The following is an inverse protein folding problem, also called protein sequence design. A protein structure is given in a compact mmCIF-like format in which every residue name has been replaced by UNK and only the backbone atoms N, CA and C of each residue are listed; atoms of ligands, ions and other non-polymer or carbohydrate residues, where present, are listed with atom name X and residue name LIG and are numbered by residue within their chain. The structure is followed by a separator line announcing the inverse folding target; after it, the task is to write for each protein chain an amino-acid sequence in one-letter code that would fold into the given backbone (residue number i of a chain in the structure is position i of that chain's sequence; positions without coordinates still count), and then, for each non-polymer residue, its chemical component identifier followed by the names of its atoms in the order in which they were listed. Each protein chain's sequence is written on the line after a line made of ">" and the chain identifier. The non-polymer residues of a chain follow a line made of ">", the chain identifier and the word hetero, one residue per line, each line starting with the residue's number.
data_IF_202491304251
#
_entry.id   IF_202491304251
#
_cell.length_a   1.000
_cell.length_b   1.000
_cell.length_c   1.000
_cell.angle_alpha   90.00
_cell.angle_beta   90.00
_cell.angle_gamma   90.00
#
_symmetry.space_group_name_H-M   'P 1'
#
loop_
_entity.id
_entity.type
_entity.pdbx_description
1 polymer ?
#
# COMPACT_ATOMS: atom_id res chain seq x y z
N UNK A 1 24.17 10.91 -32.75
CA UNK A 1 22.56 10.17 -33.21
C UNK A 1 22.91 8.83 -32.90
N UNK A 2 24.23 7.95 -32.46
CA UNK A 2 23.86 6.15 -32.67
C UNK A 2 23.59 6.41 -30.95
N UNK A 3 23.74 6.89 -29.97
CA UNK A 3 23.37 6.86 -28.45
C UNK A 3 21.99 7.15 -28.71
N UNK A 4 21.12 8.09 -28.77
CA UNK A 4 20.06 8.03 -29.00
C UNK A 4 18.77 7.02 -29.72
N UNK A 5 19.70 6.05 -30.50
CA UNK A 5 18.74 5.05 -30.86
C UNK A 5 19.24 3.94 -29.88
N UNK A 6 20.28 3.79 -29.26
CA UNK A 6 20.24 2.89 -28.02
C UNK A 6 19.58 3.14 -27.20
N UNK A 7 18.85 4.25 -26.64
CA UNK A 7 17.80 4.73 -25.39
C UNK A 7 16.56 4.23 -25.79
N UNK A 8 16.13 4.18 -27.09
CA UNK A 8 15.06 4.13 -27.92
C UNK A 8 14.80 2.78 -28.04
N UNK A 9 15.99 1.76 -28.40
CA UNK A 9 15.78 0.46 -28.79
C UNK A 9 15.21 -0.16 -27.13
N UNK A 10 16.26 0.54 -26.05
CA UNK A 10 15.89 -0.22 -24.88
C UNK A 10 14.91 0.58 -24.17
N UNK A 11 14.15 1.37 -24.11
CA UNK A 11 12.72 1.74 -24.33
C UNK A 11 12.18 0.65 -24.93
N UNK A 12 12.21 0.22 -26.38
CA UNK A 12 10.85 -0.39 -26.76
C UNK A 12 11.20 -1.92 -26.53
N UNK A 13 12.15 -2.18 -26.01
CA UNK A 13 12.49 -3.66 -25.61
C UNK A 13 11.92 -3.38 -23.76
N UNK A 14 11.56 -2.90 -23.87
CA UNK A 14 11.13 -2.70 -22.14
C UNK A 14 9.66 -2.69 -22.54
N UNK A 15 8.73 -2.21 -23.28
CA UNK A 15 7.62 -2.37 -23.69
C UNK A 15 7.36 -3.93 -24.17
N UNK A 16 7.94 -4.85 -24.02
CA UNK A 16 7.42 -5.82 -24.34
C UNK A 16 6.02 -6.50 -23.24
N UNK A 17 5.00 -6.67 -23.79
CA UNK A 17 3.63 -7.02 -23.60
C UNK A 17 3.59 -8.44 -22.83
N UNK A 18 3.99 -8.32 -21.89
CA UNK A 18 4.10 -9.75 -20.79
C UNK A 18 2.36 -10.47 -20.50
N UNK A 19 1.62 -11.27 -21.08
CA UNK A 19 0.62 -11.81 -20.81
C UNK A 19 0.63 -11.96 -19.35
N UNK A 20 -0.43 -11.31 -18.73
CA UNK A 20 -0.50 -11.29 -17.05
C UNK A 20 -1.20 -12.54 -16.69
N UNK A 21 -1.06 -13.47 -16.44
CA UNK A 21 -2.31 -14.46 -15.36
C UNK A 21 -2.50 -14.16 -14.05
N UNK A 22 -3.93 -13.13 -13.92
CA UNK A 22 -3.66 -12.56 -12.89
C UNK A 22 -4.45 -12.96 -11.66
N UNK A 23 -3.53 -13.38 -10.74
CA UNK A 23 -3.45 -13.44 -9.19
C UNK A 23 -2.64 -12.46 -8.84
N UNK A 24 -3.20 -11.07 -8.42
CA UNK A 24 -2.47 -10.09 -8.21
C UNK A 24 -3.29 -9.90 -6.34
N UNK A 25 -2.51 -9.54 -5.67
CA UNK A 25 -2.39 -8.80 -4.45
C UNK A 25 -3.86 -8.01 -4.45
N UNK A 26 -4.32 -7.87 -3.15
CA UNK A 26 -4.96 -6.29 -3.42
C UNK A 26 -4.04 -4.99 -3.60
N UNK A 27 -4.72 -4.18 -3.92
CA UNK A 27 -4.20 -2.55 -4.31
C UNK A 27 -4.80 -1.66 -4.41
N UNK A 28 -4.27 -0.51 -3.14
CA UNK A 28 -4.98 0.67 -2.91
C UNK A 28 -4.26 2.33 -3.16
N UNK A 29 -4.80 2.77 -3.70
CA UNK A 29 -4.90 3.87 -4.19
C UNK A 29 -4.09 4.54 -2.79
N UNK A 30 -4.76 4.62 -2.02
CA UNK A 30 -3.93 5.79 -1.20
C UNK A 30 -3.33 4.47 0.14
N UNK A 31 -2.77 3.75 -0.39
CA UNK A 31 -1.53 2.80 0.56
C UNK A 31 -0.38 3.81 1.11
N UNK A 32 -0.06 4.70 0.12
CA UNK A 32 0.78 6.11 0.67
C UNK A 32 0.51 6.50 2.50
N UNK A 33 -0.68 6.50 2.51
CA UNK A 33 -0.95 6.70 3.88
C UNK A 33 -0.98 5.68 5.20
N UNK A 34 -0.79 4.62 4.91
CA UNK A 34 -0.51 2.73 5.14
C UNK A 34 0.18 2.11 4.99
N UNK A 35 1.08 2.37 4.90
CA UNK A 35 2.05 1.88 3.91
C UNK A 35 2.96 -0.10 4.81
N UNK A 36 2.42 0.32 6.16
CA UNK A 36 2.36 -0.98 6.98
C UNK A 36 1.76 -2.32 6.37
N UNK A 37 0.70 -2.12 5.92
CA UNK A 37 0.14 -3.26 5.10
C UNK A 37 0.85 -3.41 3.71
N UNK A 38 1.92 -3.01 3.17
CA UNK A 38 2.65 -3.61 2.14
C UNK A 38 4.14 -3.39 2.49
N UNK A 39 4.31 -3.19 3.60
CA UNK A 39 5.72 -3.13 3.91
C UNK A 39 6.27 -2.90 5.76
N UNK A 40 7.02 -4.16 5.89
CA UNK A 40 6.52 -4.34 7.64
C UNK A 40 7.25 -3.51 8.23
N UNK A 41 9.01 -3.22 7.52
CA UNK A 41 9.44 -2.05 8.30
C UNK A 41 9.03 -0.68 8.27
N UNK A 42 7.50 -0.36 7.71
CA UNK A 42 7.07 0.72 7.98
C UNK A 42 6.20 0.62 9.25
N UNK A 43 6.26 -0.27 10.61
CA UNK A 43 5.48 -0.25 11.09
C UNK A 43 5.85 0.46 12.37
N UNK A 44 4.39 1.15 12.90
CA UNK A 44 5.06 2.33 13.71
C UNK A 44 5.83 3.73 12.85
N UNK A 45 6.04 3.82 12.33
CA UNK A 45 6.80 4.81 10.99
C UNK A 45 6.20 6.45 11.57
N UNK A 46 4.99 6.42 12.06
CA UNK A 46 4.36 7.56 12.18
C UNK A 46 4.84 8.40 13.69
N UNK A 47 5.63 7.28 14.16
CA UNK A 47 6.10 7.26 15.70
C UNK A 47 5.07 7.36 16.42
N UNK A 48 3.77 6.92 16.46
CA UNK A 48 2.33 7.23 17.27
C UNK A 48 1.97 5.95 17.34
N UNK A 49 0.53 5.38 17.98
CA UNK A 49 0.03 4.88 17.71
C UNK A 49 -1.23 4.83 16.61
N UNK A 50 -1.97 4.32 16.07
CA UNK A 50 -2.86 4.94 14.72
C UNK A 50 -3.07 3.88 14.67
N UNK A 51 -4.60 3.59 14.22
CA UNK A 51 -5.43 2.65 13.46
C UNK A 51 -5.86 3.52 11.95
N UNK A 52 -5.63 2.81 11.10
CA UNK A 52 -5.64 3.21 9.74
C UNK A 52 -6.97 2.21 9.17
N UNK A 53 -7.93 2.72 8.33
CA UNK A 53 -8.95 1.62 7.58
C UNK A 53 -9.00 2.16 6.00
N UNK A 54 -9.44 1.62 5.04
CA UNK A 54 -9.40 1.80 3.67
C UNK A 54 -10.53 0.45 3.42
N UNK A 55 -11.40 1.50 2.50
CA UNK A 55 -12.78 0.66 1.92
C UNK A 55 -12.75 1.11 0.82
N UNK A 56 -12.51 0.18 -0.95
CA UNK A 56 -12.24 0.32 -1.49
C UNK A 56 -13.23 -0.95 -2.93
N UNK A 57 -13.93 0.13 -3.68
CA UNK A 57 -14.89 -0.53 -4.50
C UNK A 57 -14.28 -0.23 -5.97
N UNK A 58 -14.05 -1.55 -6.71
CA UNK A 58 -13.33 -1.13 -8.33
C UNK A 58 -14.85 -1.19 -8.63
N UNK A 59 -14.81 -0.71 -9.99
CA UNK A 59 -15.59 -0.82 -11.36
C UNK A 59 -17.02 -0.78 -10.88
N UNK A 60 -17.21 -0.07 -10.14
CA UNK A 60 -18.74 0.47 -9.33
C UNK A 60 -20.04 0.24 -10.37
N UNK A 61 -21.11 -0.39 -10.47
CA UNK A 61 -21.61 -0.98 -11.04
C UNK A 61 -21.42 -2.39 -12.36
N UNK A 62 -20.56 -2.76 -12.08
CA UNK A 62 -19.76 -4.22 -12.18
C UNK A 62 -20.38 -5.52 -11.64
N UNK A 63 -21.12 -5.86 -12.29
CA UNK A 63 -21.28 -7.47 -11.48
C UNK A 63 -20.45 -8.39 -11.38
N UNK A 64 -19.60 -8.65 -9.89
CA UNK A 64 -18.83 -9.46 -9.30
C UNK A 64 -17.59 -8.76 -9.54
N UNK A 65 -17.91 -7.86 -9.51
CA UNK A 65 -16.41 -6.15 -8.84
C UNK A 65 -15.23 -6.23 -7.75
N UNK A 66 -14.41 -6.68 -7.96
CA UNK A 66 -13.48 -6.47 -6.63
C UNK A 66 -14.11 -5.68 -5.79
N UNK A 67 -14.05 -6.03 -4.32
CA UNK A 67 -14.50 -5.21 -3.36
C UNK A 67 -12.92 -5.26 -2.09
N UNK A 68 -12.21 -4.56 -1.60
CA UNK A 68 -11.03 -4.39 -0.99
C UNK A 68 -11.19 -3.71 0.28
N UNK A 69 -11.68 -4.82 1.22
CA UNK A 69 -11.51 -3.83 2.84
C UNK A 69 -10.44 -3.88 3.49
N UNK A 70 -9.53 -2.98 4.41
CA UNK A 70 -8.27 -3.34 5.01
C UNK A 70 -8.25 -2.07 5.95
N UNK A 71 -7.59 -3.26 7.25
CA UNK A 71 -7.07 -2.33 8.26
C UNK A 71 -5.78 -2.49 8.71
N UNK A 72 -5.51 -1.40 9.55
CA UNK A 72 -3.68 -1.53 10.36
C UNK A 72 -4.50 -0.94 11.63
N UNK A 73 -3.58 -1.57 12.75
CA UNK A 73 -3.19 -1.02 13.98
C UNK A 73 -1.54 -0.92 13.96
N UNK A 74 -1.18 0.34 14.43
CA UNK A 74 0.67 0.15 14.06
C UNK A 74 0.37 1.09 15.88
N UNK A 75 1.82 0.62 16.28
CA UNK A 75 2.25 1.37 16.90
C UNK A 75 4.03 1.64 16.94
N UNK A 76 4.56 2.53 18.30
CA UNK A 76 5.88 2.62 18.24
C UNK A 76 5.89 2.66 19.47
N UNK A 77 7.35 1.43 19.58
CA UNK A 77 7.63 1.42 21.20
C UNK A 77 9.17 2.24 21.28
N UNK A 78 9.20 3.80 21.87
CA UNK A 78 10.58 4.65 22.17
C UNK A 78 11.83 3.36 22.39
N UNK A 79 11.43 3.29 23.84
CA UNK A 79 12.01 2.52 24.40
C UNK A 79 13.11 1.67 23.80
N UNK A 80 12.16 0.74 23.13
CA UNK A 80 12.63 -0.71 22.13
C UNK A 80 12.80 -0.34 20.76
N UNK A 81 12.90 0.86 20.32
CA UNK A 81 13.46 1.74 18.99
C UNK A 81 12.59 0.82 17.90
N UNK A 82 11.74 -0.11 18.36
CA UNK A 82 10.89 -0.69 17.65
C UNK A 82 9.22 -0.22 17.29
N UNK A 83 8.72 -0.71 16.17
CA UNK A 83 7.31 -0.56 15.45
C UNK A 83 6.63 -2.08 15.90
N UNK A 84 5.39 -1.89 16.32
CA UNK A 84 4.60 -2.98 15.98
C UNK A 84 3.26 -2.76 15.05
N UNK A 85 2.83 -3.79 14.19
CA UNK A 85 2.09 -3.75 13.60
C UNK A 85 0.67 -4.77 13.14
N UNK A 86 -0.63 -4.58 13.44
CA UNK A 86 -1.32 -5.57 13.18
C UNK A 86 -2.35 -4.94 11.97
N UNK A 87 -1.82 -5.61 10.60
CA UNK A 87 -2.68 -5.79 9.13
C UNK A 87 -3.97 -7.10 9.33
N UNK A 88 -4.69 -6.26 8.93
CA UNK A 88 -5.87 -7.23 8.07
C UNK A 88 -6.52 -6.55 6.96
N UNK A 89 -6.51 -7.73 5.69
CA UNK A 89 -7.60 -7.64 4.69
C UNK A 89 -8.52 -8.66 4.25
N UNK A 90 -9.68 -7.80 4.02
CA UNK A 90 -10.22 -9.04 3.05
C UNK A 90 -11.02 -8.59 1.60
N UNK A 91 -10.72 -9.40 0.65
CA UNK A 91 -11.23 -8.85 -1.01
C UNK A 91 -11.65 -10.21 -1.17
N UNK A 92 -12.67 -9.30 -2.15
CA UNK A 92 -13.51 -10.62 -2.69
C UNK A 92 -13.70 -9.81 -4.12
N UNK A 93 -13.65 -11.01 -4.81
CA UNK A 93 -13.59 -11.53 -6.35
C UNK A 93 -14.34 -11.68 -7.07
N UNK A 94 -15.36 -11.65 -7.43
CA UNK A 94 -16.59 -12.25 -8.06
C UNK A 94 -17.02 -13.54 -6.99
N UNK A 95 -16.60 -14.83 -7.05
CA UNK A 95 -16.83 -15.88 -5.94
C UNK A 95 -15.56 -16.24 -4.68
N UNK A 96 -14.22 -15.55 -5.19
CA UNK A 96 -13.27 -15.64 -4.42
C UNK A 96 -13.34 -14.33 -3.41
N UNK A 97 -13.25 -14.94 -2.48
CA UNK A 97 -12.84 -13.98 -1.04
C UNK A 97 -11.65 -14.66 -0.33
N UNK A 98 -10.70 -13.35 -0.18
CA UNK A 98 -9.61 -13.71 0.69
C UNK A 98 -9.31 -13.15 1.83
N UNK A 99 -8.93 -13.36 2.99
CA UNK A 99 -8.52 -12.92 3.84
C UNK A 99 -7.27 -12.98 4.86
N UNK A 100 -6.96 -12.11 4.76
CA UNK A 100 -5.50 -11.53 5.40
C UNK A 100 -5.19 -11.12 6.78
N UNK A 101 -4.63 -11.96 7.95
CA UNK A 101 -3.95 -11.10 9.03
C UNK A 101 -2.60 -11.87 9.25
N UNK A 102 -1.59 -10.55 9.49
CA UNK A 102 -0.52 -10.63 10.05
C UNK A 102 0.02 -9.72 11.15
N UNK A 103 0.90 -10.21 11.64
CA UNK A 103 1.45 -9.06 12.61
C UNK A 103 3.31 -8.69 12.22
N UNK A 104 3.40 -7.42 11.86
CA UNK A 104 4.75 -6.82 11.46
C UNK A 104 5.84 -6.39 12.88
N UNK A 105 6.53 -6.52 12.31
CA UNK A 105 7.62 -5.82 13.85
C UNK A 105 8.50 -5.34 12.62
N UNK A 106 9.04 -4.01 12.89
CA UNK A 106 10.03 -2.95 12.38
C UNK A 106 11.07 -2.89 13.66
N UNK A 107 12.18 -2.82 13.67
CA UNK A 107 13.49 -2.11 14.36
C UNK A 107 14.27 -1.07 13.81
N UNK A 108 14.53 0.09 14.66
CA UNK A 108 14.37 1.59 13.58
C UNK A 108 15.63 1.51 14.33
N UNK A 109 16.61 2.00 13.02
CA UNK A 109 18.15 1.98 13.17
C UNK A 109 18.67 3.78 12.97
N UNK A 110 18.73 4.86 13.94
CA UNK A 110 18.69 6.23 13.53
C UNK A 110 20.18 6.19 12.93
N UNK A 111 19.85 7.16 11.66
CA UNK A 111 21.02 7.56 11.31
C UNK A 111 21.59 9.31 11.06
N UNK A 112 22.52 9.75 11.76
CA UNK A 112 22.88 10.88 11.59
C UNK A 112 21.37 11.33 12.67
N UNK A 113 21.21 13.05 12.88
CA UNK A 113 20.52 13.61 13.01
C UNK A 113 19.02 13.62 12.91
N UNK A 114 18.67 12.92 11.29
CA UNK A 114 17.47 13.58 10.63
C UNK A 114 17.22 12.06 9.35
N UNK A 115 18.15 11.12 10.03
CA UNK A 115 17.36 9.96 9.04
C UNK A 115 17.25 8.89 10.01
N UNK A 116 16.60 8.17 9.26
CA UNK A 116 16.65 6.74 10.31
C UNK A 116 16.06 4.97 9.03
N UNK A 117 17.03 4.19 9.29
CA UNK A 117 16.64 2.71 8.72
C UNK A 117 15.89 2.04 9.61
N UNK A 118 14.63 1.24 8.79
CA UNK A 118 13.42 0.40 9.76
C UNK A 118 14.21 -0.81 8.66
N UNK A 119 14.42 -1.70 9.78
CA UNK A 119 13.87 -3.15 8.86
C UNK A 119 12.83 -4.03 9.78
N UNK A 120 12.38 -4.10 8.60
CA UNK A 120 10.56 -5.27 9.08
C UNK A 120 10.84 -6.32 9.10
N UNK A 121 9.93 -7.20 9.39
CA UNK A 121 9.50 -8.59 8.90
C UNK A 121 7.87 -8.69 9.55
N UNK A 122 7.23 -9.43 9.01
CA UNK A 122 5.77 -9.89 9.31
C UNK A 122 5.47 -11.48 8.93
N UNK A 123 4.35 -11.73 9.99
CA UNK A 123 3.96 -13.01 9.75
C UNK A 123 2.79 -13.11 9.98
N UNK A 124 2.03 -13.68 8.87
CA UNK A 124 0.11 -14.16 9.46
C UNK A 124 -0.23 -15.57 8.31
N UNK A 125 -1.57 -15.39 8.56
CA UNK A 125 -2.19 -16.45 7.91
C UNK A 125 -2.96 -15.91 6.96
N UNK A 126 -2.99 -16.53 5.65
CA UNK A 126 -3.64 -16.10 4.41
C UNK A 126 -4.61 -16.87 4.17
N UNK A 127 -6.32 -16.35 3.97
CA UNK A 127 -7.36 -17.94 3.67
C UNK A 127 -8.00 -17.33 2.42
N UNK A 128 -8.11 -18.46 1.28
CA UNK A 128 -8.97 -17.97 0.53
C UNK A 128 -9.96 -18.89 -0.03
N UNK A 129 -11.37 -18.73 0.14
CA UNK A 129 -12.66 -18.77 -0.40
C UNK A 129 -12.92 -18.81 -1.54
N UNK A 130 -13.59 -20.36 -2.00
CA UNK A 130 -13.98 -20.42 -3.16
C UNK A 130 -15.50 -20.73 -3.17
N UNK A 131 -16.67 -19.92 -4.08
CA UNK A 131 -18.07 -20.39 -3.75
C UNK A 131 -18.33 -20.67 -4.94
N UNK A 132 -19.09 -21.72 -5.23
CA UNK A 132 -19.68 -21.97 -6.61
C UNK A 132 -21.09 -21.53 -6.29
N UNK A 133 -21.85 -20.83 -7.28
CA UNK A 133 -22.60 -20.37 -7.41
C UNK A 133 -23.52 -21.48 -8.35
N UNK A 134 -25.16 -22.32 -8.11
CA UNK A 134 -25.64 -22.99 -8.85
C UNK A 134 -26.03 -22.48 -9.96
N UNK A 135 -26.07 -21.23 -10.68
CA UNK A 135 -26.21 -20.83 -11.69
C UNK A 135 -24.49 -21.43 -12.82
N UNK A 136 -23.77 -21.55 -12.24
CA UNK A 136 -22.31 -21.73 -13.13
C UNK A 136 -22.78 -23.39 -13.70
N UNK A 137 -23.78 -24.31 -13.81
CA UNK A 137 -23.50 -25.06 -13.69
C UNK A 137 -24.33 -25.78 -15.20
N UNK A 138 -24.31 -25.28 -16.17
CA UNK A 138 -24.36 -25.37 -17.71
C UNK A 138 -23.41 -25.60 -18.68
N UNK A 139 -22.18 -25.46 -18.28
CA UNK A 139 -21.42 -25.77 -18.82
C UNK A 139 -19.96 -27.08 -18.39
N UNK A 140 -20.02 -28.19 -18.97
CA UNK A 140 -19.09 -29.26 -18.43
C UNK A 140 -18.64 -29.27 -17.89
N UNK A 141 -18.42 -30.77 -17.51
CA UNK A 141 -17.34 -31.13 -16.54
C UNK A 141 -16.16 -30.51 -16.35
N UNK A 142 -15.79 -29.68 -15.66
CA UNK A 142 -14.65 -28.85 -15.23
C UNK A 142 -14.23 -29.45 -14.26
N UNK A 143 -13.38 -30.53 -14.21
CA UNK A 143 -12.69 -31.14 -12.72
C UNK A 143 -12.05 -30.10 -11.72
N UNK A 144 -11.97 -29.03 -12.16
CA UNK A 144 -11.64 -27.92 -11.47
C UNK A 144 -13.03 -27.62 -10.14
N UNK A 145 -14.54 -27.99 -10.90
CA UNK A 145 -15.68 -27.69 -10.27
C UNK A 145 -16.24 -29.09 -9.52
N UNK A 146 -15.59 -29.58 -9.39
CA UNK A 146 -16.15 -30.90 -8.63
C UNK A 146 -15.89 -31.07 -7.02
N UNK A 147 -15.11 -29.64 -6.58
CA UNK A 147 -14.95 -29.75 -4.83
C UNK A 147 -16.33 -28.87 -4.38
N UNK A 148 -16.96 -28.22 -5.17
CA UNK A 148 -17.96 -27.51 -4.37
C UNK A 148 -17.43 -26.06 -3.50
N UNK A 149 -18.04 -25.64 -2.62
CA UNK A 149 -17.32 -24.87 -2.26
C UNK A 149 -15.87 -24.75 -1.04
N UNK A 150 -14.83 -24.41 -1.54
CA UNK A 150 -13.51 -24.67 -0.92
C UNK A 150 -12.91 -23.73 0.11
N UNK A 151 -12.73 -23.76 0.57
CA UNK A 151 -11.63 -23.09 1.52
C UNK A 151 -10.45 -23.62 1.76
N UNK A 152 -9.17 -22.41 1.79
CA UNK A 152 -7.65 -23.07 2.21
C UNK A 152 -7.21 -22.15 2.68
N UNK A 153 -5.98 -22.44 3.20
CA UNK A 153 -5.22 -21.40 4.21
C UNK A 153 -3.52 -21.74 3.53
N UNK A 154 -3.12 -20.76 4.38
CA UNK A 154 -1.75 -21.07 4.12
C UNK A 154 -1.28 -19.92 5.14
N UNK A 155 0.66 -20.22 5.64
CA UNK A 155 1.43 -19.39 6.54
C UNK A 155 1.71 -18.07 5.00
N UNK A 156 2.38 -17.34 5.57
CA UNK A 156 2.47 -15.78 4.74
C UNK A 156 3.92 -15.22 5.50
N UNK A 157 4.96 -14.62 4.96
CA UNK A 157 5.91 -14.17 5.19
C UNK A 157 6.74 -12.91 4.74
N UNK A 158 6.78 -12.04 5.61
CA UNK A 158 7.10 -10.74 4.60
C UNK A 158 8.19 -10.35 5.31
N UNK A 159 9.55 -9.66 4.61
CA UNK A 159 10.38 -8.72 4.71
C UNK A 159 10.62 -7.23 4.09
N UNK A 160 11.16 -6.51 5.08
CA UNK A 160 10.95 -4.86 4.44
C UNK A 160 12.30 -3.76 4.62
N UNK A 161 12.51 -3.59 4.11
CA UNK A 161 12.80 -2.14 4.84
C UNK A 161 12.95 -0.95 3.91
N UNK A 162 12.90 0.21 5.26
CA UNK A 162 12.57 1.84 4.92
C UNK A 162 13.34 2.74 4.79
N UNK A 163 14.18 3.58 4.88
CA UNK A 163 15.09 4.63 4.95
C UNK A 163 14.12 5.79 5.02
N UNK A 164 14.08 6.62 5.88
CA UNK A 164 13.22 8.18 5.87
C UNK A 164 14.33 9.32 6.35
N UNK A 165 14.49 9.94 5.86
CA UNK A 165 15.15 10.82 5.36
C UNK A 165 15.04 12.08 5.26
N UNK A 166 15.76 12.89 4.03
CA UNK A 166 15.56 13.76 3.59
C UNK A 166 14.06 13.52 1.87
N UNK A 167 14.48 11.75 1.71
CA UNK A 167 13.69 11.31 1.06
C UNK A 167 13.42 10.22 1.52
N UNK A 168 12.22 9.67 1.90
CA UNK A 168 11.56 8.15 2.47
C UNK A 168 11.59 7.37 0.87
N UNK A 169 12.47 5.93 1.24
CA UNK A 169 12.92 5.36 0.12
C UNK A 169 12.48 3.71 1.03
N UNK A 170 11.93 2.85 -0.01
CA UNK A 170 11.46 1.62 0.87
C UNK A 170 11.41 0.18 -0.08
N UNK A 171 11.66 -0.29 0.15
CA UNK A 171 11.29 -1.81 -0.36
C UNK A 171 10.96 -3.34 0.38
N UNK A 172 10.07 -4.11 0.09
CA UNK A 172 9.30 -5.14 1.33
C UNK A 172 9.08 -6.34 -0.31
N UNK A 173 9.32 -7.44 0.23
CA UNK A 173 9.40 -9.20 -0.29
C UNK A 173 8.05 -9.10 0.26
N UNK A 174 7.22 -10.17 -0.25
CA UNK A 174 5.89 -10.14 0.14
C UNK A 174 5.63 -11.84 -0.05
N UNK A 175 5.09 -12.36 0.79
CA UNK A 175 4.53 -13.78 0.59
C UNK A 175 5.80 -14.78 -0.25
N UNK A 176 7.07 -14.76 0.97
CA UNK A 176 8.10 -15.22 0.91
C UNK A 176 8.08 -16.88 0.60
N UNK A 177 7.19 -17.61 2.08
CA UNK A 177 6.50 -18.72 1.85
C UNK A 177 5.59 -19.12 2.24
N UNK A 178 4.61 -18.46 0.96
CA UNK A 178 3.21 -18.89 1.01
C UNK A 178 2.82 -20.72 0.57
N UNK A 179 2.90 -20.90 1.69
CA UNK A 179 2.74 -22.60 1.75
C UNK A 179 1.47 -23.37 2.14
N UNK A 180 0.54 -23.66 0.72
CA UNK A 180 -0.71 -23.97 0.85
C UNK A 180 -0.80 -25.21 1.72
N UNK A 181 -2.33 -25.36 2.18
CA UNK A 181 -2.30 -26.23 3.62
C UNK A 181 -2.91 -27.59 3.05
N UNK A 182 -4.01 -27.62 1.92
CA UNK A 182 -4.60 -28.35 1.59
C UNK A 182 -4.98 -28.27 -0.39
N UNK A 183 -5.12 -27.18 -0.79
CA UNK A 183 -5.72 -27.37 -2.27
C UNK A 183 -4.99 -26.57 -2.99
N UNK A 184 -3.78 -26.17 -2.75
CA UNK A 184 -2.90 -25.31 -3.40
C UNK A 184 -3.49 -23.73 -4.09
N UNK A 185 -5.23 -23.40 -3.28
CA UNK A 185 -5.54 -22.31 -3.79
C UNK A 185 -4.55 -21.08 -3.39
N UNK A 186 -4.13 -21.52 -2.19
CA UNK A 186 -3.46 -19.97 -1.87
C UNK A 186 -2.48 -19.60 -1.98
N UNK A 187 -1.80 -20.63 -2.97
CA UNK A 187 -0.24 -20.05 -3.48
C UNK A 187 -0.57 -18.28 -3.78
N UNK A 188 0.12 -17.45 -3.15
CA UNK A 188 0.40 -16.36 -3.35
C UNK A 188 1.99 -16.06 -4.15
N UNK A 189 2.04 -15.89 -5.35
CA UNK A 189 3.40 -15.33 -6.03
C UNK A 189 3.74 -13.93 -4.87
N UNK A 190 5.43 -13.93 -4.66
CA UNK A 190 6.19 -13.69 -4.56
C UNK A 190 5.96 -12.39 -4.77
N UNK A 191 5.66 -10.95 -4.15
CA UNK A 191 5.79 -9.20 -4.75
C UNK A 191 6.62 -8.69 -4.50
N UNK A 192 7.28 -8.00 -4.89
CA UNK A 192 8.50 -7.32 -4.58
C UNK A 192 7.71 -5.91 -4.97
N UNK A 193 7.54 -4.95 -3.50
CA UNK A 193 6.54 -3.34 -3.59
C UNK A 193 8.44 -2.22 -3.21
N UNK A 194 8.67 -1.42 -4.74
CA UNK A 194 9.60 -0.83 -4.19
C UNK A 194 9.18 1.00 -4.22
N UNK A 195 9.56 1.87 -3.34
CA UNK A 195 8.69 3.30 -3.64
C UNK A 195 10.40 4.11 -2.96
N UNK A 196 9.51 5.38 -3.35
CA UNK A 196 10.45 6.52 -3.46
C UNK A 196 9.55 7.71 -3.37
N UNK A 197 9.62 8.62 -2.38
CA UNK A 197 9.23 9.93 -1.98
C UNK A 197 9.89 11.50 -1.81
N UNK A 198 9.85 11.94 -1.73
CA UNK A 198 10.45 13.14 -0.88
C UNK A 198 9.30 13.82 -1.23
N UNK A 199 9.22 14.96 0.44
CA UNK A 199 8.25 16.08 0.32
C UNK A 199 9.02 17.54 0.84
N UNK A 200 8.49 18.22 -0.31
CA UNK A 200 9.20 20.00 -0.41
C UNK A 200 8.38 20.76 0.25
N UNK A 201 8.70 21.97 0.97
CA UNK A 201 7.90 23.01 0.99
C UNK A 201 8.59 23.74 0.24
N UNK A 202 7.34 23.91 -0.84
CA UNK A 202 7.25 25.01 -1.87
C UNK A 202 6.40 26.72 -1.02
N UNK A 203 6.02 26.72 0.15
CA UNK A 203 5.63 27.95 0.72
C UNK A 203 5.24 27.53 2.20
N UNK A 204 5.63 28.42 2.85
CA UNK A 204 5.19 27.99 4.51
C UNK A 204 3.19 27.65 4.46
N UNK A 205 2.59 27.68 3.67
CA UNK A 205 1.18 26.85 3.61
C UNK A 205 0.95 25.84 2.63
N UNK A 206 2.27 25.76 1.53
CA UNK A 206 2.20 24.70 0.96
C UNK A 206 3.39 23.67 0.46
N UNK A 207 3.40 22.46 0.72
CA UNK A 207 3.90 21.90 0.18
C UNK A 207 3.52 20.70 -0.75
N UNK A 208 4.38 19.88 -1.60
CA UNK A 208 4.54 19.01 -2.59
C UNK A 208 5.22 17.79 -2.36
N UNK A 209 4.70 16.58 -2.45
CA UNK A 209 5.24 15.11 -2.47
C UNK A 209 5.45 14.70 -3.46
N UNK A 210 6.42 14.76 -4.70
CA UNK A 210 6.66 13.84 -5.74
C UNK A 210 6.16 12.27 -5.38
N UNK A 211 5.95 11.21 -5.74
CA UNK A 211 5.96 9.66 -5.36
C UNK A 211 6.44 8.79 -6.52
N UNK A 212 7.29 8.00 -6.58
CA UNK A 212 7.11 6.74 -7.46
C UNK A 212 7.37 5.24 -7.43
N UNK A 213 6.25 4.67 -7.41
CA UNK A 213 6.54 2.64 -6.98
C UNK A 213 6.86 2.14 -7.85
N UNK A 214 7.19 0.72 -8.03
CA UNK A 214 7.47 -0.33 -8.66
C UNK A 214 6.73 -1.84 -7.75
N UNK A 215 5.73 -2.07 -8.73
CA UNK A 215 5.08 -3.49 -7.82
C UNK A 215 5.42 -4.43 -8.73
N UNK A 216 6.66 -5.61 -8.12
CA UNK A 216 6.77 -6.72 -9.21
C UNK A 216 6.10 -7.65 -8.66
N UNK A 217 5.67 -8.43 -9.78
CA UNK A 217 5.46 -9.88 -9.18
C UNK A 217 5.74 -10.99 -10.47
N UNK A 218 5.55 -12.28 -9.72
CA UNK A 218 6.57 -13.30 -10.91
C UNK A 218 5.90 -12.80 -12.16
N UNK A 219 4.63 -12.97 -12.63
CA UNK A 219 4.28 -12.79 -14.11
C UNK A 219 3.67 -10.95 -14.47
N UNK A 220 4.26 -10.55 -13.89
CA UNK A 220 3.61 -8.91 -14.13
C UNK A 220 4.14 -7.50 -13.21
N UNK A 221 4.47 -6.41 -13.98
CA UNK A 221 4.88 -5.28 -12.90
C UNK A 221 4.31 -4.27 -13.37
N UNK A 222 3.90 -3.61 -12.45
CA UNK A 222 3.69 -1.90 -12.26
C UNK A 222 4.05 -0.75 -11.90
N UNK A 223 4.22 -0.20 -12.58
CA UNK A 223 5.07 1.14 -12.18
C UNK A 223 3.52 2.55 -11.88
N UNK A 224 4.12 3.36 -10.50
CA UNK A 224 3.18 4.31 -10.41
C UNK A 224 4.14 5.60 -10.37
N UNK A 225 3.16 6.64 -10.75
CA UNK A 225 4.20 7.88 -10.21
C UNK A 225 2.60 8.92 -10.07
N UNK A 226 3.21 9.79 -9.13
CA UNK A 226 2.18 10.79 -8.40
C UNK A 226 2.75 11.70 -7.86
N UNK A 227 2.33 12.72 -7.51
CA UNK A 227 2.02 13.68 -6.16
C UNK A 227 1.12 14.13 -5.76
N UNK A 228 1.20 14.78 -4.51
CA UNK A 228 0.15 15.11 -3.61
C UNK A 228 0.87 16.23 -2.94
N UNK A 229 0.12 17.46 -3.08
CA UNK A 229 -0.26 18.83 -2.53
C UNK A 229 -0.37 18.91 -0.98
N UNK A 230 0.17 19.03 -0.34
CA UNK A 230 -0.14 19.72 0.98
C UNK A 230 -0.37 20.52 1.26
N UNK A 231 -1.76 21.58 1.77
CA UNK A 231 -1.94 22.57 1.99
C UNK A 231 -1.91 22.70 3.46
N UNK A 232 -1.30 23.51 4.35
CA UNK A 232 -0.33 23.70 5.84
C UNK A 232 -1.31 24.82 6.08
N UNK A 233 -1.23 24.22 7.56
CA UNK A 233 -2.20 25.09 8.30
C UNK A 233 -0.92 25.94 10.29
N UNK A 234 -0.39 26.74 9.79
CA UNK A 234 -0.35 27.00 10.93
C UNK A 234 -0.36 27.07 12.43
N UNK A 235 -0.40 26.41 13.32
CA UNK A 235 -1.56 25.93 14.55
C UNK A 235 -0.26 26.63 15.45
N UNK A 236 1.22 27.16 15.67
CA UNK A 236 1.84 27.66 16.13
C UNK A 236 3.27 28.17 15.49
N UNK A 237 4.03 29.64 15.75
CA UNK A 237 5.26 29.80 15.59
C UNK A 237 6.12 28.61 14.92
N UNK A 238 6.18 27.52 15.65
CA UNK A 238 7.03 26.16 15.53
C UNK A 238 6.51 25.05 14.67
N UNK A 239 4.75 25.21 14.32
CA UNK A 239 4.17 23.40 14.23
C UNK A 239 2.91 24.02 13.26
N UNK A 240 3.82 23.12 11.86
CA UNK A 240 2.64 22.79 10.57
C UNK A 240 1.53 21.67 10.91
N UNK A 241 0.26 21.77 10.54
CA UNK A 241 -0.39 20.76 10.40
C UNK A 241 -0.65 20.46 9.10
N UNK A 242 -1.35 19.33 8.31
CA UNK A 242 -1.53 19.32 6.52
C UNK A 242 -2.96 19.81 7.48
N UNK A 243 -3.86 20.44 6.47
CA UNK A 243 -5.27 20.87 6.65
C UNK A 243 -6.10 19.66 5.57
N UNK A 244 -5.78 20.07 4.22
CA UNK A 244 -6.28 19.04 3.65
C UNK A 244 -4.87 18.81 3.00
N UNK A 245 -4.73 17.58 1.19
CA UNK A 245 -4.07 17.37 0.88
C UNK A 245 -5.17 17.16 -0.50
N UNK A 246 -4.49 17.57 -1.78
CA UNK A 246 -4.92 16.72 -3.35
C UNK A 246 -4.02 16.24 -3.96
N UNK A 247 -4.15 14.67 -4.54
CA UNK A 247 -3.20 14.60 -4.96
C UNK A 247 -3.26 13.77 -6.61
N UNK A 248 -2.63 13.42 -6.99
CA UNK A 248 -2.88 12.72 -8.25
C UNK A 248 -1.50 11.32 -8.73
N UNK A 249 -2.24 10.21 -9.28
CA UNK A 249 -1.56 9.48 -9.36
C UNK A 249 -1.77 8.16 -10.73
N UNK A 250 -0.83 8.22 -11.64
CA UNK A 250 -1.00 7.37 -12.85
C UNK A 250 -0.11 5.79 -12.53
N UNK A 251 -0.92 5.47 -12.82
CA UNK A 251 -0.11 3.53 -13.26
C UNK A 251 -0.14 2.92 -14.31
N UNK A 252 0.78 1.92 -14.77
CA UNK A 252 0.83 1.69 -15.83
C UNK A 252 0.23 0.47 -16.01
N UNK A 253 -0.58 0.13 -17.06
CA UNK A 253 -1.72 -1.14 -16.81
C UNK A 253 -2.71 -0.68 -17.03
N UNK A 254 -2.83 1.18 -16.94
CA UNK A 254 -4.66 1.37 -17.25
C UNK A 254 -5.17 2.54 -16.58
N UNK A 255 -4.68 2.86 -15.41
CA UNK A 255 -5.53 3.72 -14.60
C UNK A 255 -4.86 4.95 -13.87
N UNK A 256 -5.47 6.14 -14.46
CA UNK A 256 -5.10 7.79 -13.70
C UNK A 256 -6.30 7.77 -12.36
N UNK A 257 -5.71 7.88 -11.23
CA UNK A 257 -6.15 8.55 -9.89
C UNK A 257 -6.33 9.84 -9.39
N UNK A 258 -7.37 10.33 -9.05
CA UNK A 258 -7.18 11.51 -8.23
C UNK A 258 -7.28 11.24 -6.65
N UNK A 259 -6.67 12.02 -5.78
CA UNK A 259 -6.75 11.81 -4.37
C UNK A 259 -6.62 13.15 -3.90
N UNK A 260 -7.88 13.06 -2.18
CA UNK A 260 -8.09 14.49 -1.71
C UNK A 260 -8.42 13.75 -0.29
N UNK A 261 -7.74 14.70 0.79
CA UNK A 261 -8.29 14.49 1.83
C UNK A 261 -7.98 15.58 2.97
N UNK A 262 -8.63 15.31 4.51
CA UNK A 262 -8.13 16.23 5.21
C UNK A 262 -8.11 15.67 6.52
N UNK A 263 -7.12 16.73 7.23
CA UNK A 263 -7.48 16.26 8.79
C UNK A 263 -8.47 16.95 9.55
N UNK A 264 -9.66 16.36 9.90
CA UNK A 264 -10.48 16.20 10.47
C UNK A 264 -10.36 17.10 11.90
N UNK A 265 -9.95 16.56 12.61
CA UNK A 265 -9.22 16.70 13.75
C UNK A 265 -7.56 16.78 13.61
N UNK A 266 -7.04 17.11 15.21
CA UNK A 266 -5.37 16.76 15.40
C UNK A 266 -5.29 15.10 15.16
N UNK A 267 -6.06 14.50 15.36
CA UNK A 267 -6.29 13.01 15.53
C UNK A 267 -6.96 12.17 14.26
N UNK A 268 -7.82 12.76 13.50
CA UNK A 268 -8.76 11.56 12.78
C UNK A 268 -8.57 13.15 11.44
N UNK A 269 -7.95 11.92 10.58
CA UNK A 269 -7.67 12.42 9.08
C UNK A 269 -8.36 11.15 8.11
N UNK A 270 -9.24 11.69 7.11
CA UNK A 270 -10.39 11.14 6.19
C UNK A 270 -9.82 11.46 5.00
N UNK A 271 -9.64 10.50 3.84
CA UNK A 271 -9.38 10.49 2.66
C UNK A 271 -10.08 10.03 1.33
N UNK A 272 -10.11 10.26 0.47
CA UNK A 272 -11.10 9.82 -0.99
C UNK A 272 -10.28 9.30 -1.88
N UNK A 273 -10.21 8.69 -2.72
CA UNK A 273 -9.65 8.76 -4.06
C UNK A 273 -10.77 7.95 -5.14
N UNK A 274 -10.45 8.75 -6.41
CA UNK A 274 -11.32 8.25 -7.56
C UNK A 274 -10.57 7.97 -8.62
N UNK A 275 -10.57 6.70 -8.92
CA UNK A 275 -9.58 6.09 -10.04
C UNK A 275 -10.32 5.66 -11.22
N UNK A 276 -10.06 6.25 -12.15
CA UNK A 276 -10.21 6.40 -13.48
C UNK A 276 -9.21 5.46 -14.45
N UNK A 277 -10.34 4.04 -15.04
CA UNK A 277 -9.64 3.29 -15.86
C UNK A 277 -9.51 3.70 -17.55
N UNK A 278 -8.16 3.72 -18.10
CA UNK A 278 -7.48 4.13 -19.26
C UNK A 278 -7.67 2.75 -20.20
N UNK A 279 -8.17 3.12 -21.60
CA UNK A 279 -7.81 1.79 -22.25
C UNK A 279 -9.39 0.99 -22.16
N UNK A 280 -8.67 -0.61 -22.75
CA UNK A 280 -10.27 -1.12 -22.98
C UNK A 280 -11.05 -1.62 -21.38
N UNK A 281 -10.61 -1.87 -20.66
CA UNK A 281 -11.36 -1.43 -19.28
C UNK A 281 -12.30 -0.18 -18.78
N UNK A 282 -12.01 0.37 -19.97
CA UNK A 282 -13.12 2.40 -19.34
C UNK A 282 -14.27 1.90 -19.86
N UNK A 283 -14.35 0.93 -21.09
CA UNK A 283 -16.16 0.72 -21.49
C UNK A 283 -16.69 -0.17 -20.92
N UNK A 284 -16.33 -0.64 -19.60
CA UNK A 284 -16.65 -1.52 -18.91
C UNK A 284 -16.79 -1.21 -17.41
N UNK A 285 -15.54 -0.09 -16.78
CA UNK A 285 -15.77 -0.18 -15.94
C UNK A 285 -15.99 2.32 -15.76
N UNK A 286 -17.34 1.84 -16.39
CA UNK A 286 -17.29 3.56 -16.73
C UNK A 286 -17.86 4.51 -15.08
N UNK A 287 -18.26 4.03 -14.33
CA UNK A 287 -18.39 4.31 -12.98
C UNK A 287 -16.92 4.31 -12.02
N UNK A 288 -15.81 3.79 -12.79
CA UNK A 288 -14.66 4.07 -12.05
C UNK A 288 -14.22 3.26 -10.97
N UNK A 289 -13.42 3.72 -10.29
CA UNK A 289 -13.14 2.85 -8.81
C UNK A 289 -13.30 4.09 -7.45
N UNK A 290 -13.85 3.17 -6.48
CA UNK A 290 -13.62 4.76 -5.42
C UNK A 290 -13.01 4.10 -4.17
N UNK A 291 -12.41 5.01 -3.17
CA UNK A 291 -11.29 4.51 -2.51
C UNK A 291 -11.64 5.48 -1.21
N UNK A 292 -12.01 4.96 -0.03
CA UNK A 292 -12.32 6.04 1.29
C UNK A 292 -11.28 5.26 1.98
N UNK A 293 -10.52 6.25 3.36
CA UNK A 293 -9.37 6.19 3.76
C UNK A 293 -10.05 6.76 5.20
N UNK A 294 -9.28 6.47 6.15
CA UNK A 294 -9.75 6.77 7.82
C UNK A 294 -8.78 6.33 8.62
N UNK A 295 -7.83 7.59 9.21
CA UNK A 295 -7.01 6.83 10.48
C UNK A 295 -7.58 7.74 11.79
N UNK A 296 -7.29 7.00 12.59
CA UNK A 296 -7.47 7.72 14.15
C UNK A 296 -6.01 7.82 14.58
N UNK A 297 -5.02 8.27 15.12
CA UNK A 297 -4.14 8.60 15.98
C UNK A 297 -4.46 9.15 17.28
N UNK A 298 -3.75 7.62 17.93
CA UNK A 298 -4.03 8.33 19.99
C UNK A 298 -3.17 9.48 20.24
N UNK A 299 -1.57 9.45 19.31
CA UNK A 299 -1.08 10.20 20.21
C UNK A 299 -0.03 11.01 19.20
N UNK A 300 -0.97 11.93 17.77
CA UNK A 300 -0.11 12.19 16.98
C UNK A 300 0.72 13.53 17.55
N UNK A 301 2.00 13.37 17.47
CA UNK A 301 2.96 14.92 18.23
C UNK A 301 3.14 15.24 16.52
N UNK A 302 3.03 16.53 16.28
CA UNK A 302 3.78 17.17 14.81
C UNK A 302 4.63 18.11 15.01
N UNK A 303 5.98 17.74 14.59
CA UNK A 303 6.91 18.47 14.71
C UNK A 303 7.53 19.37 13.31
N UNK A 304 7.84 20.29 13.51
CA UNK A 304 8.35 21.68 12.22
C UNK A 304 9.89 20.48 11.80
N UNK A 305 10.78 20.43 12.54
CA UNK A 305 11.36 19.38 12.49
C UNK A 305 11.24 17.91 12.94
N UNK A 306 11.53 17.36 11.46
CA UNK A 306 11.18 15.99 12.01
C UNK A 306 12.42 15.24 12.18
N UNK A 307 12.53 15.37 14.02
CA UNK A 307 13.55 14.86 14.44
C UNK A 307 13.25 13.18 14.89
N UNK A 308 13.90 12.49 14.29
CA UNK A 308 13.28 10.95 14.23
C UNK A 308 13.36 10.79 16.34
N UNK A 309 11.91 10.29 16.43
CA UNK A 309 12.61 10.50 17.52
C UNK A 309 13.38 8.86 18.80
N UNK A 310 13.64 8.40 17.59
CA UNK A 310 14.74 6.96 18.01
C UNK A 310 16.29 8.17 17.93
N UNK A 311 15.88 9.23 17.76
CA UNK A 311 17.70 10.09 18.47
C UNK A 311 17.25 10.63 18.97
N UNK A 312 15.98 11.32 19.73
CA UNK A 312 16.12 11.69 21.21
C UNK A 312 16.35 10.72 22.06
N UNK A 313 16.07 9.68 22.46
CA UNK A 313 16.79 8.93 23.45
C UNK A 313 18.14 9.14 23.62
N UNK A 314 18.83 9.28 22.37
CA UNK A 314 20.61 9.38 22.37
C UNK A 314 21.09 10.99 22.63
N UNK A 315 20.02 12.08 22.53
CA UNK A 315 20.45 13.19 22.78
C UNK A 315 19.98 13.45 24.68
N UNK A 316 19.58 12.46 25.46
CA UNK A 316 18.69 12.45 26.45
C UNK A 316 19.89 11.50 27.53
N UNK A 317 20.40 10.76 26.90
CA UNK A 317 21.71 9.84 27.66
C UNK A 317 23.19 10.42 27.10
N UNK A 318 23.37 11.52 26.60
CA UNK A 318 24.56 12.32 26.78
C UNK A 318 24.42 13.69 27.50
#
# INVERSE_FOLDING_TARGET
>A
MKEKKYILFIVMLLMNTFTSIAQNDFDLTQRWFNETLYNPASAGNNFSTGVFLHSRLQWVGVSGAPSTHAGTFDTYVEELRSGFGLTFAADKLGSMSNYNIRLAYAFYIPIGQKSVLSLGLSGGILSRNRRLQANDSESTIDPSWAYGNVSDYSSDFDLGFEFKGPFKLGASVRHLASQPVQYNLTKHSMSIWTYLSSRFNISESLSLEPMAAVLYTESSYRAELGAIFYFLKTESKSTYSDKFWLGALYRTGNSFAVLAGMNLTSKIRLGYSFDYAIGDLSSIAKAGTHELFLSFYLNRIFYKDEVCPAYREHIRRR
#
